data_IF_128400929097
#
_entry.id   IF_128400929097
#
_cell.length_a   1.000
_cell.length_b   1.000
_cell.length_c   1.000
_cell.angle_alpha   90.00
_cell.angle_beta   90.00
_cell.angle_gamma   90.00
#
_symmetry.space_group_name_H-M   'P 1'
#
loop_
_entity.id
_entity.type
_entity.pdbx_description
1 polymer ?
#
# COMPACT_ATOMS: atom_id res chain seq x y z
N UNK A 1 -4.78 -62.99 -35.62
CA UNK A 1 -3.95 -62.86 -34.63
C UNK A 1 -3.53 -60.89 -34.85
N UNK A 2 -4.30 -60.09 -34.37
CA UNK A 2 -4.10 -58.79 -33.79
C UNK A 2 -3.39 -58.37 -33.09
N UNK A 3 -1.83 -57.56 -34.03
CA UNK A 3 -0.91 -56.55 -32.53
C UNK A 3 -0.16 -56.20 -33.56
N UNK A 4 0.20 -55.09 -34.11
CA UNK A 4 0.36 -53.95 -32.48
C UNK A 4 0.63 -52.59 -34.03
N UNK A 5 -0.21 -51.43 -34.29
CA UNK A 5 -0.12 -50.02 -34.95
C UNK A 5 -1.09 -49.40 -33.54
N UNK A 6 -0.27 -48.60 -33.06
CA UNK A 6 -1.10 -47.26 -32.39
C UNK A 6 -0.27 -46.45 -31.07
N UNK A 7 1.20 -47.03 -30.98
CA UNK A 7 1.43 -46.55 -29.31
C UNK A 7 2.57 -45.37 -29.79
N UNK A 8 3.04 -44.80 -30.75
CA UNK A 8 4.16 -43.84 -31.06
C UNK A 8 3.02 -42.37 -31.41
N UNK A 9 2.33 -42.53 -32.18
CA UNK A 9 1.40 -41.29 -32.12
C UNK A 9 0.63 -40.35 -31.22
N UNK A 10 0.42 -41.50 -30.08
CA UNK A 10 -0.21 -41.06 -28.76
C UNK A 10 0.62 -40.14 -27.59
N UNK A 11 1.90 -40.18 -27.98
CA UNK A 11 2.68 -40.19 -26.70
C UNK A 11 3.22 -38.76 -27.77
N UNK A 12 3.55 -38.77 -29.07
CA UNK A 12 3.87 -37.62 -29.60
C UNK A 12 2.40 -36.07 -29.45
N UNK A 13 1.77 -36.69 -29.66
CA UNK A 13 0.35 -35.53 -29.65
C UNK A 13 0.29 -35.23 -28.37
N UNK A 14 0.62 -36.18 -27.65
CA UNK A 14 0.36 -36.00 -25.59
C UNK A 14 1.88 -34.57 -26.03
N UNK A 15 2.92 -35.03 -26.19
CA UNK A 15 3.81 -34.28 -25.66
C UNK A 15 3.52 -32.60 -26.14
N UNK A 16 3.01 -32.67 -28.46
CA UNK A 16 2.94 -31.23 -28.28
C UNK A 16 2.10 -30.90 -27.82
N UNK A 17 0.89 -31.05 -27.37
CA UNK A 17 -0.64 -30.44 -26.85
C UNK A 17 -0.14 -30.19 -24.96
N UNK A 18 0.79 -30.63 -24.68
CA UNK A 18 1.67 -30.06 -23.22
C UNK A 18 2.55 -28.87 -24.02
N UNK A 19 3.10 -28.76 -24.99
CA UNK A 19 3.91 -27.95 -25.21
C UNK A 19 3.14 -26.47 -25.67
N UNK A 20 1.74 -27.17 -26.35
CA UNK A 20 0.89 -25.88 -26.85
C UNK A 20 0.36 -25.10 -25.67
N UNK A 21 -0.13 -25.72 -24.58
CA UNK A 21 -0.44 -25.31 -23.40
C UNK A 21 0.21 -24.71 -22.50
N UNK A 22 1.84 -25.02 -22.54
CA UNK A 22 2.90 -24.24 -21.67
C UNK A 22 2.36 -23.04 -22.52
N UNK A 23 3.07 -22.64 -24.11
CA UNK A 23 2.88 -21.74 -24.81
C UNK A 23 1.08 -20.80 -24.43
N UNK A 24 0.24 -21.44 -24.82
CA UNK A 24 -1.18 -20.58 -24.60
C UNK A 24 -0.98 -19.83 -23.13
N UNK A 25 -0.30 -20.73 -21.88
CA UNK A 25 -0.71 -20.39 -20.51
C UNK A 25 0.25 -19.17 -20.51
N UNK A 26 1.33 -19.11 -20.91
CA UNK A 26 2.03 -17.54 -21.23
C UNK A 26 2.16 -16.47 -22.14
N UNK A 27 1.38 -16.90 -23.28
CA UNK A 27 0.73 -15.68 -23.97
C UNK A 27 -0.36 -14.59 -23.17
N UNK A 28 -1.12 -15.25 -22.43
CA UNK A 28 -1.54 -14.31 -21.36
C UNK A 28 -0.96 -13.37 -20.31
N UNK A 29 -0.77 -12.24 -20.69
CA UNK A 29 -0.14 -11.13 -19.44
C UNK A 29 -0.96 -11.45 -18.11
N UNK A 30 -0.07 -12.21 -17.51
CA UNK A 30 -0.83 -12.40 -16.04
C UNK A 30 0.03 -10.89 -15.89
N UNK A 31 -0.86 -9.84 -15.38
CA UNK A 31 -0.82 -8.66 -14.74
C UNK A 31 -0.74 -8.83 -13.18
N UNK A 32 0.38 -9.70 -13.22
CA UNK A 32 0.73 -9.42 -11.28
C UNK A 32 0.88 -8.09 -11.08
N UNK A 33 -0.19 -7.62 -10.11
CA UNK A 33 -0.72 -6.97 -9.43
C UNK A 33 0.80 -7.47 -8.32
N UNK A 34 1.81 -7.13 -8.09
CA UNK A 34 3.14 -7.15 -7.03
C UNK A 34 2.37 -6.37 -5.86
N UNK A 35 1.01 -6.65 -5.17
CA UNK A 35 0.56 -5.98 -4.01
C UNK A 35 1.76 -6.29 -3.16
N UNK A 36 2.19 -4.43 -2.87
CA UNK A 36 3.56 -4.49 -1.90
C UNK A 36 3.05 -4.67 -0.72
N UNK A 37 3.02 -6.32 -0.29
CA UNK A 37 3.17 -7.05 0.97
C UNK A 37 4.23 -6.47 1.93
N UNK A 38 5.15 -4.91 1.75
CA UNK A 38 6.15 -5.55 2.30
C UNK A 38 6.60 -3.91 3.34
N UNK A 39 6.17 -2.40 2.90
CA UNK A 39 6.08 -1.79 3.52
C UNK A 39 4.84 -1.09 4.20
N UNK A 40 4.54 -1.13 6.07
CA UNK A 40 3.48 -0.71 6.39
C UNK A 40 3.20 1.09 6.82
N UNK A 41 4.44 1.54 6.09
CA UNK A 41 4.44 3.60 5.81
C UNK A 41 4.63 3.53 4.33
N UNK A 42 3.86 2.49 3.11
CA UNK A 42 3.40 3.20 1.61
C UNK A 42 1.85 3.39 2.17
N UNK A 43 1.80 4.58 1.01
CA UNK A 43 0.78 5.33 1.00
C UNK A 43 0.17 5.27 -0.31
N UNK A 44 -1.36 4.52 -0.24
CA UNK A 44 -1.74 3.97 -1.84
C UNK A 44 -1.64 5.29 -2.57
N UNK A 45 -2.26 6.69 -2.57
CA UNK A 45 -3.17 7.72 -3.04
C UNK A 45 -1.47 8.07 -3.20
N UNK A 46 -0.17 8.12 -2.79
CA UNK A 46 0.77 8.76 -3.12
C UNK A 46 1.38 8.03 -4.13
N UNK A 47 1.23 6.54 -3.98
CA UNK A 47 1.72 5.90 -5.06
C UNK A 47 1.04 5.64 -6.24
N UNK A 48 -0.20 5.42 -6.26
CA UNK A 48 -0.84 5.95 -7.01
C UNK A 48 -1.32 7.42 -8.46
N UNK A 49 -0.47 8.20 -8.09
CA UNK A 49 -0.14 9.43 -7.89
C UNK A 49 1.15 9.58 -8.12
N UNK A 50 2.23 8.74 -8.30
CA UNK A 50 3.80 8.47 -9.26
C UNK A 50 3.52 7.96 -10.03
N UNK A 51 2.70 6.35 -10.04
CA UNK A 51 2.58 5.86 -11.33
C UNK A 51 1.57 6.56 -12.11
N UNK A 52 0.46 7.35 -12.07
CA UNK A 52 -0.35 7.99 -12.95
C UNK A 52 0.51 9.17 -13.92
N UNK A 53 1.55 9.71 -13.08
CA UNK A 53 2.51 10.67 -12.96
C UNK A 53 3.51 10.45 -14.13
N UNK A 54 3.51 8.90 -14.04
CA UNK A 54 4.53 7.71 -15.21
C UNK A 54 3.53 7.94 -16.77
N UNK A 55 2.62 7.26 -16.12
CA UNK A 55 1.51 7.18 -17.69
C UNK A 55 1.35 8.21 -18.05
N UNK A 56 1.31 9.65 -17.47
CA UNK A 56 1.06 10.94 -18.06
C UNK A 56 1.99 11.15 -18.64
N UNK A 57 3.07 10.68 -18.37
CA UNK A 57 4.64 11.47 -19.34
C UNK A 57 4.69 10.32 -20.66
N UNK A 58 4.15 9.32 -20.51
CA UNK A 58 4.56 8.62 -22.17
C UNK A 58 4.18 9.88 -22.97
N UNK A 59 4.42 9.35 -24.73
CA UNK A 59 4.48 10.09 -25.93
C UNK A 59 3.87 9.03 -26.60
N UNK A 60 2.28 9.42 -26.88
CA UNK A 60 1.82 9.71 -25.92
C UNK A 60 1.14 10.03 -24.81
N UNK A 61 0.76 10.90 -23.83
CA UNK A 61 0.11 10.16 -22.94
C UNK A 61 -0.91 9.58 -22.40
N UNK A 62 -0.19 8.40 -21.53
CA UNK A 62 -1.31 7.44 -21.32
C UNK A 62 -2.72 7.68 -20.49
N UNK A 63 -3.73 8.55 -20.87
CA UNK A 63 -4.83 8.83 -19.88
C UNK A 63 -5.73 7.40 -19.82
N UNK A 64 -5.51 6.44 -19.79
CA UNK A 64 -6.65 5.24 -20.33
C UNK A 64 -6.09 4.48 -18.64
N UNK A 65 -4.72 4.48 -18.91
CA UNK A 65 -4.00 3.92 -17.56
C UNK A 65 -3.86 4.95 -16.63
N UNK A 66 -3.79 6.06 -16.57
CA UNK A 66 -3.95 7.43 -15.25
C UNK A 66 -5.45 6.59 -14.56
N UNK A 67 -6.60 6.97 -15.35
CA UNK A 67 -7.88 6.50 -15.34
C UNK A 67 -7.77 5.32 -14.66
N UNK A 68 -7.25 3.86 -14.85
CA UNK A 68 -7.45 2.51 -14.33
C UNK A 68 -6.59 2.82 -13.08
N UNK A 69 -5.35 3.66 -12.93
CA UNK A 69 -4.80 3.67 -11.43
C UNK A 69 -4.97 4.35 -10.49
N UNK A 70 -6.07 5.31 -10.81
CA UNK A 70 -6.92 6.86 -10.16
C UNK A 70 -7.51 5.75 -9.62
N UNK A 71 -8.89 4.75 -10.38
CA UNK A 71 -9.90 4.35 -9.75
C UNK A 71 -9.52 3.22 -8.36
N UNK A 72 -8.31 2.78 -8.61
CA UNK A 72 -7.92 1.57 -7.30
C UNK A 72 -8.28 2.86 -6.40
N UNK A 73 -7.88 3.81 -5.82
CA UNK A 73 -7.83 4.96 -4.99
C UNK A 73 -8.84 6.03 -4.62
N UNK A 74 -10.08 6.11 -5.53
CA UNK A 74 -11.00 6.51 -5.64
C UNK A 74 -11.58 6.58 -4.25
N UNK A 75 -11.79 5.40 -4.19
CA UNK A 75 -13.08 5.09 -3.24
C UNK A 75 -12.28 5.51 -1.50
N UNK A 76 -11.50 5.10 -1.22
CA UNK A 76 -10.72 5.64 -0.05
C UNK A 76 -10.47 7.23 -0.36
N UNK A 77 -10.08 7.87 -1.31
CA UNK A 77 -10.86 9.55 -1.26
C UNK A 77 -12.09 10.04 -1.43
N UNK A 78 -13.10 9.33 -1.62
CA UNK A 78 -14.58 9.69 -1.53
C UNK A 78 -14.97 9.53 -0.62
N UNK A 79 -14.43 8.65 0.25
CA UNK A 79 -14.77 8.12 2.07
C UNK A 79 -14.51 9.33 2.68
N UNK A 80 -13.39 9.71 2.67
CA UNK A 80 -12.46 10.49 3.61
C UNK A 80 -12.31 12.14 3.40
N UNK A 81 -12.57 12.34 2.17
CA UNK A 81 -12.77 13.74 1.61
C UNK A 81 -13.54 14.04 0.84
N UNK A 82 -14.82 12.96 0.71
CA UNK A 82 -15.72 13.54 -0.22
C UNK A 82 -15.63 13.43 -1.78
N UNK A 83 -16.98 13.44 -2.68
CA UNK A 83 -16.75 12.96 -3.93
C UNK A 83 -16.43 14.32 -4.63
N UNK A 84 -16.02 15.43 -4.23
CA UNK A 84 -15.57 16.36 -5.26
C UNK A 84 -14.05 16.95 -5.31
N UNK A 85 -13.02 15.90 -4.57
CA UNK A 85 -11.49 15.98 -5.25
C UNK A 85 -11.00 14.87 -6.52
N UNK A 86 -12.63 14.11 -6.51
CA UNK A 86 -12.39 12.68 -7.05
C UNK A 86 -13.05 13.14 -8.82
N UNK A 87 -13.61 13.53 -8.55
CA UNK A 87 -14.78 14.34 -9.72
C UNK A 87 -13.75 15.10 -10.55
N UNK A 88 -12.90 16.07 -9.93
CA UNK A 88 -11.69 17.05 -10.66
C UNK A 88 -10.74 16.35 -11.17
N UNK A 89 -10.65 15.43 -10.96
CA UNK A 89 -9.31 14.35 -11.25
C UNK A 89 -9.83 13.73 -12.37
N UNK A 90 -11.07 13.03 -12.76
CA UNK A 90 -11.85 12.40 -13.50
C UNK A 90 -12.09 13.46 -14.99
N UNK A 91 -12.43 14.41 -14.11
CA UNK A 91 -13.18 15.24 -15.18
C UNK A 91 -11.79 16.05 -16.13
N UNK A 92 -10.46 15.87 -15.35
CA UNK A 92 -9.03 16.26 -15.93
C UNK A 92 -8.82 15.41 -16.58
N UNK A 93 -8.83 13.91 -16.61
CA UNK A 93 -8.30 12.95 -17.08
C UNK A 93 -9.29 12.91 -18.48
N UNK A 94 -10.71 13.12 -18.84
CA UNK A 94 -11.73 12.72 -19.69
C UNK A 94 -11.20 14.17 -20.66
N UNK A 95 -10.81 15.23 -20.17
CA UNK A 95 -10.38 16.69 -21.24
C UNK A 95 -9.01 16.38 -21.54
N UNK A 96 -8.27 15.15 -21.26
CA UNK A 96 -6.92 14.83 -21.32
C UNK A 96 -6.05 16.07 -21.27
N UNK A 97 -6.38 16.73 -20.17
CA UNK A 97 -5.41 18.18 -19.16
C UNK A 97 -4.44 17.29 -18.66
N UNK A 98 -3.51 16.98 -18.76
CA UNK A 98 -2.66 16.11 -18.43
C UNK A 98 -1.96 17.24 -16.78
N UNK A 99 -1.83 18.39 -16.96
CA UNK A 99 -1.59 19.42 -15.80
C UNK A 99 -3.05 19.49 -15.00
N UNK A 100 -3.80 19.72 -15.24
CA UNK A 100 -4.45 19.48 -14.26
C UNK A 100 -5.24 17.95 -13.53
N UNK A 101 -4.80 17.43 -14.09
CA UNK A 101 -4.56 15.66 -13.26
C UNK A 101 -3.41 15.93 -12.08
N UNK A 102 -2.51 16.28 -12.77
CA UNK A 102 -1.34 15.87 -11.60
C UNK A 102 -1.81 17.49 -10.57
N UNK A 103 -1.58 18.51 -10.75
CA UNK A 103 -2.63 19.19 -9.38
C UNK A 103 -3.69 18.81 -9.48
N UNK A 104 -4.47 18.29 -9.22
CA UNK A 104 -5.59 17.95 -8.48
C UNK A 104 -5.17 17.13 -8.07
N UNK A 105 -4.31 16.00 -8.47
CA UNK A 105 -3.68 15.04 -7.18
C UNK A 105 -3.07 15.55 -6.19
N UNK A 106 -2.03 16.22 -6.63
CA UNK A 106 -1.20 16.96 -5.75
C UNK A 106 -1.85 17.36 -4.54
N UNK A 107 -3.25 18.23 -4.96
CA UNK A 107 -4.37 18.69 -3.83
C UNK A 107 -4.75 17.29 -2.60
N UNK A 108 -4.99 16.80 -3.68
CA UNK A 108 -5.22 15.40 -2.60
C UNK A 108 -4.63 14.88 -1.62
N UNK A 109 -3.10 14.84 -2.08
CA UNK A 109 -2.25 14.66 -1.10
C UNK A 109 -2.12 15.43 -0.21
N UNK A 110 -1.97 16.32 -0.24
CA UNK A 110 -2.25 17.78 0.48
C UNK A 110 -3.30 17.06 1.60
N UNK A 111 -4.43 17.12 0.97
CA UNK A 111 -5.86 17.11 1.81
C UNK A 111 -5.23 15.47 2.91
N UNK A 112 -4.87 14.47 2.29
CA UNK A 112 -4.58 13.31 2.91
C UNK A 112 -3.34 13.65 4.10
N UNK A 113 -2.16 14.46 4.15
CA UNK A 113 -1.38 14.97 4.92
C UNK A 113 -2.19 15.60 5.84
N UNK A 114 -3.39 16.18 5.78
CA UNK A 114 -4.23 17.14 6.44
C UNK A 114 -4.62 16.22 7.52
N UNK A 115 -5.69 15.15 6.73
CA UNK A 115 -6.32 14.53 7.40
C UNK A 115 -5.46 13.52 8.52
N UNK A 116 -4.26 13.29 7.93
CA UNK A 116 -3.29 12.07 9.11
C UNK A 116 -2.67 12.85 10.32
N UNK A 117 -2.30 14.30 9.79
CA UNK A 117 -1.90 14.97 11.35
C UNK A 117 -3.09 15.21 12.15
N UNK A 118 -4.40 15.88 11.63
CA UNK A 118 -6.01 15.90 12.57
C UNK A 118 -5.71 14.41 13.56
N UNK A 119 -5.80 13.33 12.31
CA UNK A 119 -6.00 12.43 13.67
C UNK A 119 -4.95 11.72 14.44
N UNK A 120 -3.73 12.39 13.88
CA UNK A 120 -2.81 11.87 15.02
C UNK A 120 -3.00 13.12 16.23
N UNK A 121 -3.35 14.15 16.22
CA UNK A 121 -4.02 15.28 17.41
C UNK A 121 -4.68 14.72 18.11
N UNK A 122 -5.74 14.17 17.32
CA UNK A 122 -7.48 13.44 18.31
C UNK A 122 -6.45 12.52 18.97
N UNK A 123 -5.69 11.29 18.84
CA UNK A 123 -4.99 10.33 19.22
C UNK A 123 -3.65 10.32 19.70
N UNK A 124 -3.14 11.31 20.12
CA UNK A 124 -1.95 11.85 20.45
C UNK A 124 -1.53 10.85 21.34
N UNK A 125 -1.94 10.18 22.18
CA UNK A 125 -1.34 9.23 23.46
C UNK A 125 -1.24 8.04 22.75
N UNK A 126 -1.99 7.44 21.66
CA UNK A 126 -1.21 6.45 21.11
C UNK A 126 -0.58 6.51 20.02
N UNK A 127 0.95 6.04 20.70
CA UNK A 127 2.22 6.36 20.48
C UNK A 127 2.02 5.62 18.75
N UNK A 128 1.81 4.22 19.00
CA UNK A 128 2.13 3.61 17.88
C UNK A 128 1.45 3.75 16.38
N UNK A 129 0.17 4.07 16.52
CA UNK A 129 -1.17 4.60 15.79
C UNK A 129 -0.45 5.85 15.19
N UNK A 130 -0.18 7.28 15.76
CA UNK A 130 0.20 7.89 15.77
C UNK A 130 1.68 8.01 14.98
N UNK A 131 2.57 7.18 15.22
CA UNK A 131 3.68 7.54 14.56
C UNK A 131 3.62 6.31 12.79
N UNK A 132 2.53 5.18 12.94
CA UNK A 132 2.41 4.80 11.77
C UNK A 132 1.82 6.05 11.03
N UNK A 133 0.88 6.90 11.37
CA UNK A 133 0.01 7.73 10.89
C UNK A 133 0.71 8.91 10.19
N UNK A 134 1.74 9.46 10.94
CA UNK A 134 3.12 10.53 10.63
C UNK A 134 3.72 9.74 9.67
N UNK A 135 4.49 8.39 9.94
CA UNK A 135 5.00 8.01 8.58
C UNK A 135 4.61 8.20 7.59
N UNK A 136 2.56 7.40 7.80
CA UNK A 136 2.11 7.83 6.12
C UNK A 136 1.81 8.95 5.87
N UNK A 137 1.43 10.10 6.60
CA UNK A 137 1.55 11.35 5.88
C UNK A 137 2.96 12.05 5.77
N UNK A 138 4.41 11.44 6.27
CA UNK A 138 5.63 11.58 5.46
C UNK A 138 5.49 11.00 4.29
N UNK A 139 5.28 9.37 3.95
CA UNK A 139 5.38 8.96 2.76
C UNK A 139 4.56 10.07 1.41
N UNK A 140 3.51 10.14 2.11
CA UNK A 140 2.78 10.91 1.41
C UNK A 140 3.15 12.62 0.87
N UNK A 141 4.34 13.35 1.70
CA UNK A 141 4.98 14.26 1.31
C UNK A 141 6.05 14.35 0.60
N UNK A 142 7.07 12.54 0.43
CA UNK A 142 7.83 12.96 -0.43
C UNK A 142 7.32 12.32 -1.73
N UNK A 143 6.36 12.05 -2.28
CA UNK A 143 5.50 11.82 -3.12
C UNK A 143 5.24 13.68 -3.47
N UNK A 144 5.30 14.23 -2.89
CA UNK A 144 5.05 15.69 -3.39
C UNK A 144 6.35 16.70 -3.32
N UNK A 145 7.11 15.95 -2.29
CA UNK A 145 8.79 16.64 -2.50
C UNK A 145 9.53 16.79 -3.84
N UNK A 146 9.58 16.52 -4.73
CA UNK A 146 10.03 17.09 -5.82
C UNK A 146 9.51 17.89 -6.60
N UNK A 147 8.69 18.22 -6.64
CA UNK A 147 7.60 19.66 -6.70
C UNK A 147 7.98 20.86 -6.47
N UNK A 148 8.18 20.82 -4.47
CA UNK A 148 8.38 21.52 -3.67
C UNK A 148 10.53 21.94 -3.91
N UNK A 149 11.23 20.46 -3.82
CA UNK A 149 12.38 21.19 -4.08
C UNK A 149 12.84 21.52 -5.20
N UNK A 150 11.89 21.82 -6.43
CA UNK A 150 11.96 21.98 -7.58
C UNK A 150 11.77 23.76 -7.57
N UNK A 151 10.92 24.28 -7.06
CA UNK A 151 10.69 25.69 -6.29
C UNK A 151 11.33 25.81 -5.76
N UNK A 152 11.60 25.34 -4.60
CA UNK A 152 12.05 26.05 -3.30
C UNK A 152 12.71 24.90 -2.07
N UNK A 153 14.38 24.37 -2.55
CA UNK A 153 14.47 23.63 -1.76
C UNK A 153 15.07 23.43 -0.36
N UNK A 154 14.51 24.76 0.18
CA UNK A 154 15.26 25.38 1.46
C UNK A 154 13.65 24.86 2.19
N UNK A 155 12.73 25.67 1.74
CA UNK A 155 11.20 25.14 1.83
C UNK A 155 11.06 23.40 2.17
N UNK A 156 12.13 22.20 1.02
CA UNK A 156 11.61 21.19 1.23
C UNK A 156 12.53 20.41 2.56
N UNK A 157 13.43 20.83 2.67
CA UNK A 157 14.32 20.85 4.25
C UNK A 157 13.65 21.15 5.20
N UNK A 158 12.95 22.38 5.24
CA UNK A 158 11.89 23.34 6.11
C UNK A 158 10.85 21.87 6.73
N UNK A 159 10.48 21.41 5.27
CA UNK A 159 9.07 20.74 5.78
C UNK A 159 9.48 19.31 6.61
N UNK A 160 10.75 18.77 5.78
CA UNK A 160 11.38 17.52 6.55
C UNK A 160 11.57 17.30 8.27
N UNK A 161 12.01 18.82 8.35
CA UNK A 161 12.65 19.18 9.53
C UNK A 161 11.26 19.17 10.74
N UNK A 162 9.96 19.96 10.12
CA UNK A 162 8.67 19.72 10.99
C UNK A 162 8.19 18.18 11.18
N UNK A 163 8.26 17.29 9.93
CA UNK A 163 7.85 15.95 10.00
C UNK A 163 9.09 15.39 11.49
N UNK A 164 9.87 15.58 11.45
CA UNK A 164 11.33 15.25 11.95
C UNK A 164 11.00 15.60 13.57
N UNK A 165 10.30 16.91 14.03
CA UNK A 165 10.08 17.53 15.01
C UNK A 165 8.44 17.12 15.21
N UNK A 166 7.62 16.66 14.44
CA UNK A 166 6.13 15.91 15.15
C UNK A 166 6.69 14.67 15.55
N UNK A 167 7.72 13.92 14.51
CA UNK A 167 7.66 12.69 15.39
C UNK A 167 8.60 12.34 16.63
N UNK A 168 9.31 13.03 16.76
CA UNK A 168 10.30 13.38 18.30
C UNK A 168 8.95 13.75 19.31
N UNK A 169 8.27 14.42 18.84
CA UNK A 169 6.84 14.96 20.40
C UNK A 169 6.19 13.93 20.51
N UNK A 170 6.08 13.31 19.77
CA UNK A 170 5.12 11.93 19.97
C UNK A 170 5.32 11.11 21.10
N UNK A 171 6.84 11.50 21.31
CA UNK A 171 7.78 10.50 22.73
C UNK A 171 8.44 9.09 22.29
N UNK A 172 8.57 8.17 23.30
CA UNK A 172 8.94 7.18 22.89
C UNK A 172 8.53 6.59 24.51
N UNK A 173 7.56 5.44 24.44
CA UNK A 173 7.35 4.75 25.44
C UNK A 173 8.20 3.82 26.46
N UNK A 174 9.40 3.75 24.83
CA UNK A 174 10.70 2.86 25.73
C UNK A 174 10.12 1.14 25.58
N UNK A 175 11.05 0.30 25.85
CA UNK A 175 10.94 -1.01 26.05
C UNK A 175 10.77 -1.80 27.55
N UNK A 176 10.02 -1.56 27.94
CA UNK A 176 9.80 -2.08 29.55
C UNK A 176 10.01 -0.46 30.18
N UNK A 177 9.80 0.52 29.90
CA UNK A 177 10.13 2.05 30.70
C UNK A 177 11.59 1.96 30.01
N UNK A 178 12.99 1.70 29.85
CA UNK A 178 13.90 1.84 28.98
C UNK A 178 14.07 2.41 27.64
N UNK A 179 14.68 3.70 27.80
CA UNK A 179 14.42 4.74 26.85
C UNK A 179 13.04 5.59 26.39
N UNK A 180 12.34 5.43 27.21
CA UNK A 180 11.41 6.65 27.64
C UNK A 180 11.47 8.04 27.21
N UNK A 181 10.34 8.44 26.11
CA UNK A 181 10.79 10.09 26.00
C UNK A 181 8.94 10.56 26.45
N UNK A 182 9.08 11.63 26.93
CA UNK A 182 7.55 12.58 26.96
C UNK A 182 7.44 13.05 25.65
N UNK A 183 6.03 13.10 25.46
CA UNK A 183 5.84 13.64 24.31
C UNK A 183 5.02 14.58 24.68
N UNK A 184 5.11 15.72 23.40
CA UNK A 184 4.88 17.08 23.88
C UNK A 184 3.90 17.52 22.44
N UNK A 185 2.84 17.42 23.17
CA UNK A 185 1.46 17.81 22.13
C UNK A 185 1.70 19.20 21.77
N UNK A 186 2.23 20.32 22.07
CA UNK A 186 2.26 21.43 21.89
C UNK A 186 3.44 21.38 20.29
N UNK A 187 4.59 21.07 20.87
CA UNK A 187 5.31 20.85 19.59
C UNK A 187 4.96 20.12 19.02
N UNK A 188 3.44 18.99 18.55
CA UNK A 188 3.11 18.75 17.58
C UNK A 188 2.30 19.58 16.67
N UNK A 189 1.61 19.93 17.68
CA UNK A 189 0.33 21.51 17.29
C UNK A 189 1.56 21.86 16.20
N UNK A 190 1.99 22.69 16.73
CA UNK A 190 3.17 23.80 16.31
C UNK A 190 3.78 23.54 14.49
N UNK A 191 3.91 22.02 14.50
CA UNK A 191 4.79 21.44 13.64
C UNK A 191 4.01 20.87 12.17
N UNK A 192 2.29 20.33 12.93
CA UNK A 192 1.22 20.27 12.22
C UNK A 192 1.04 21.69 11.48
N UNK A 193 0.83 23.02 12.01
CA UNK A 193 0.40 24.30 11.88
C UNK A 193 1.33 24.54 10.53
N UNK A 194 2.82 24.51 10.75
CA UNK A 194 3.82 25.00 9.68
C UNK A 194 3.71 23.53 8.46
N UNK A 195 3.45 22.30 9.07
CA UNK A 195 3.24 21.87 7.92
C UNK A 195 1.89 22.12 6.57
N UNK A 196 1.05 22.10 7.44
CA UNK A 196 -0.23 22.26 6.69
C UNK A 196 -0.09 23.66 6.04
N UNK A 197 -0.12 24.96 6.78
CA UNK A 197 0.11 26.33 6.59
C UNK A 197 0.80 26.52 5.12
N UNK A 198 1.94 25.70 5.08
CA UNK A 198 3.29 25.83 4.00
C UNK A 198 2.04 24.91 2.62
N UNK A 199 2.08 23.69 3.00
CA UNK A 199 1.68 23.40 1.89
C UNK A 199 0.63 23.92 1.42
N UNK A 200 -0.51 24.42 2.10
CA UNK A 200 -1.29 24.98 1.50
C UNK A 200 -1.28 26.01 0.88
N UNK A 201 -0.36 27.18 1.02
CA UNK A 201 -0.26 28.00 0.26
C UNK A 201 0.91 27.90 -1.24
N UNK A 202 1.85 26.16 -1.12
CA UNK A 202 2.23 25.89 -2.28
C UNK A 202 1.61 25.30 -3.53
N UNK A 203 0.57 24.60 -2.74
CA UNK A 203 -0.56 24.09 -3.76
C UNK A 203 -1.67 24.85 -3.58
N UNK A 204 -2.00 25.75 -3.20
CA UNK A 204 -2.97 27.07 -3.97
C UNK A 204 -4.56 26.50 -3.15
N UNK A 205 -4.37 25.87 -2.23
CA UNK A 205 -5.82 25.07 -1.34
C UNK A 205 -6.35 26.53 -0.74
N UNK A 206 -7.54 26.39 -0.85
CA UNK A 206 -8.54 27.23 0.21
C UNK A 206 -8.60 27.19 1.81
N UNK A 207 -8.87 25.74 1.61
CA UNK A 207 -8.71 25.26 2.70
C UNK A 207 -8.38 23.71 3.18
N UNK A 208 -7.53 23.50 4.25
CA UNK A 208 -6.89 22.07 4.16
C UNK A 208 -7.94 21.60 5.52
N UNK A 209 -8.71 22.10 5.61
CA UNK A 209 -10.14 21.60 6.67
C UNK A 209 -11.23 20.63 5.43
N UNK A 210 -11.14 19.83 6.02
CA UNK A 210 -11.68 18.86 5.35
C UNK A 210 -13.06 18.68 6.55
N UNK A 211 -14.31 18.52 5.90
CA UNK A 211 -15.71 19.05 6.17
C UNK A 211 -16.51 17.67 6.63
N UNK A 212 -15.86 16.65 6.30
CA UNK A 212 -16.94 15.23 6.28
C UNK A 212 -15.77 14.64 6.79
N UNK A 213 -14.87 14.55 7.91
CA UNK A 213 -14.91 13.36 8.73
C UNK A 213 -15.66 12.99 9.49
N UNK A 214 -16.71 11.94 8.74
CA UNK A 214 -17.26 11.09 9.93
C UNK A 214 -16.24 10.14 10.82
N UNK A 215 -16.71 10.30 12.25
CA UNK A 215 -15.79 9.72 13.32
C UNK A 215 -15.80 8.15 13.08
N UNK A 216 -16.35 7.37 11.71
CA UNK A 216 -16.44 6.30 11.58
C UNK A 216 -14.92 6.23 10.63
N UNK A 217 -14.80 7.14 10.37
CA UNK A 217 -13.18 6.99 9.60
C UNK A 217 -11.85 7.50 9.44
N UNK A 218 -11.88 7.76 11.25
CA UNK A 218 -10.52 7.42 12.26
C UNK A 218 -10.10 5.69 11.50
N UNK A 219 -8.95 6.08 11.01
CA UNK A 219 -8.19 5.03 10.28
C UNK A 219 -8.30 4.00 11.66
N UNK A 220 -8.99 2.91 11.98
CA UNK A 220 -8.77 1.85 12.97
C UNK A 220 -7.32 1.34 13.25
N UNK A 221 -6.96 1.53 13.86
CA UNK A 221 -5.34 0.45 14.05
C UNK A 221 -5.84 -0.38 13.14
N UNK A 222 -5.30 -0.72 12.11
CA UNK A 222 -5.18 -1.79 11.41
C UNK A 222 -5.49 -3.10 12.32
N UNK A 223 -6.72 -3.64 12.66
CA UNK A 223 -6.45 -4.53 13.60
C UNK A 223 -5.39 -5.54 13.69
N UNK A 224 -4.90 -5.12 14.85
CA UNK A 224 -3.70 -6.40 15.05
C UNK A 224 -4.49 -7.71 14.93
N UNK A 225 -4.87 -8.23 13.73
CA UNK A 225 -5.19 -9.64 13.45
C UNK A 225 -4.30 -9.98 14.61
N UNK A 226 -5.06 -10.11 16.21
CA UNK A 226 -4.78 -11.22 16.48
C UNK A 226 -4.41 -12.40 15.31
N UNK A 227 -2.92 -12.21 15.66
CA UNK A 227 -2.40 -13.88 15.38
C UNK A 227 -2.92 -14.52 16.52
N UNK A 228 -3.66 -15.35 16.54
CA UNK A 228 -3.88 -16.38 17.32
C UNK A 228 -2.85 -17.15 16.52
N UNK A 229 -1.79 -17.16 17.49
CA UNK A 229 -1.01 -18.26 17.03
C UNK A 229 -1.94 -19.41 17.35
N UNK A 230 -1.57 -20.60 16.37
CA UNK A 230 -2.93 -21.42 15.98
C UNK A 230 -2.82 -21.83 17.40
N UNK A 231 -4.15 -21.74 17.86
CA UNK A 231 -4.28 -21.68 19.36
C UNK A 231 -4.28 -24.15 19.52
N UNK A 232 -3.11 -24.64 20.26
CA UNK A 232 -2.66 -25.79 20.10
C UNK A 232 -3.93 -26.52 21.49
N UNK A 233 -4.25 -26.09 22.28
CA UNK A 233 -5.58 -26.59 23.12
C UNK A 233 -6.63 -26.97 21.96
N UNK A 234 -6.75 -26.34 20.92
CA UNK A 234 -8.27 -26.92 19.79
C UNK A 234 -7.17 -27.76 19.33
N UNK A 235 -8.21 -29.20 19.24
CA UNK A 235 -7.86 -30.86 18.19
C UNK A 235 -8.07 -30.68 17.12
N UNK A 236 -8.77 -29.75 16.33
CA UNK A 236 -8.75 -29.33 15.11
C UNK A 236 -7.30 -28.70 14.52
N UNK A 237 -6.51 -28.18 15.27
CA UNK A 237 -5.12 -27.41 14.95
C UNK A 237 -4.41 -28.39 15.10
N UNK A 238 -4.66 -29.87 14.95
CA UNK A 238 -3.46 -30.27 15.01
C UNK A 238 -3.18 -31.26 13.91
N UNK A 239 -4.65 -31.25 12.98
CA UNK A 239 -5.00 -31.95 12.02
C UNK A 239 -4.23 -31.91 10.65
N UNK A 240 -3.50 -30.56 10.62
CA UNK A 240 -2.23 -30.32 9.32
C UNK A 240 -0.39 -30.83 9.87
N UNK A 241 -0.71 -30.90 11.14
CA UNK A 241 0.44 -31.75 11.65
C UNK A 241 0.74 -33.06 11.58
N UNK A 242 -0.46 -33.63 11.83
CA UNK A 242 -0.72 -35.53 11.82
C UNK A 242 -0.70 -35.70 10.28
N UNK A 243 -1.00 -34.95 9.39
CA UNK A 243 -1.30 -35.00 7.99
C UNK A 243 -0.12 -34.83 7.50
N UNK A 244 1.29 -33.80 7.82
CA UNK A 244 2.93 -33.65 7.79
C UNK A 244 3.27 -35.30 7.88
N UNK A 245 2.79 -35.43 9.40
CA UNK A 245 3.30 -36.79 9.92
C UNK A 245 3.48 -38.09 9.46
N UNK A 246 1.65 -38.41 8.89
CA UNK A 246 1.78 -39.67 8.26
C UNK A 246 1.93 -39.76 6.49
N UNK A 247 2.82 -38.12 5.99
CA UNK A 247 3.70 -38.45 4.89
C UNK A 247 4.58 -38.87 4.81
N UNK A 248 5.24 -38.59 5.82
CA UNK A 248 6.70 -38.59 6.27
C UNK A 248 6.86 -39.34 6.86
N UNK A 249 5.84 -40.39 7.43
CA UNK A 249 6.26 -42.00 7.74
C UNK A 249 5.75 -42.92 6.56
N UNK A 250 4.81 -42.21 6.07
CA UNK A 250 4.38 -43.24 4.70
C UNK A 250 5.93 -43.51 3.42
N UNK A 251 6.44 -42.06 3.25
CA UNK A 251 7.31 -41.80 2.67
C UNK A 251 8.48 -42.74 3.07
N UNK A 252 8.79 -42.54 4.47
CA UNK A 252 9.82 -43.53 4.98
C UNK A 252 9.76 -45.05 5.02
N UNK A 253 8.36 -45.71 5.09
CA UNK A 253 8.10 -47.04 5.09
C UNK A 253 8.29 -47.56 3.16
N UNK A 254 8.07 -46.26 3.01
CA UNK A 254 8.27 -46.70 1.19
C UNK A 254 9.51 -46.89 1.38
N UNK A 255 10.24 -46.30 1.66
CA UNK A 255 11.86 -46.07 1.45
C UNK A 255 12.60 -47.26 1.91
N UNK A 256 11.90 -47.55 3.07
CA UNK A 256 12.84 -49.09 3.62
C UNK A 256 12.32 -50.25 2.99
N UNK A 257 10.73 -50.23 2.58
CA UNK A 257 10.40 -51.77 1.79
C UNK A 257 10.96 -51.26 0.71
N UNK A 258 11.55 -50.32 -0.07
CA UNK A 258 12.13 -50.49 -1.60
C UNK A 258 13.68 -50.72 -1.42
N UNK A 259 14.38 -50.88 -0.14
CA UNK A 259 15.52 -50.95 0.15
C UNK A 259 15.54 -52.51 0.74
N UNK A 260 14.87 -52.93 0.72
CA UNK A 260 14.68 -54.57 1.67
C UNK A 260 14.40 -55.61 0.45
N UNK A 261 13.64 -54.90 -0.79
CA UNK A 261 13.13 -55.43 -1.74
C UNK A 261 14.73 -55.82 -2.80
N UNK A 262 16.02 -54.79 -3.12
CA UNK A 262 17.05 -55.07 -3.83
C UNK A 262 17.72 -55.81 -2.78
#
# INVERSE_FOLDING_TARGET
MILMEGEGDVKSFRFFFYIAMIVILNLIPLKAFAYSYGNPNEEAVAEAYKQMKEKLNEQPPNFASAKEIFETVKKEIDMHMGPEPSKAVLAAIEDKDRQAVVENMEKILVLNIARRLENIEKNFDQYDTSKRLLAKAFATYEALSPVIQGKDPSLDKQLRTEFDKALQSLGNPGLFGVGEKKSDINVFKKSKETILTTLQKQFGLKSVKIGHFSESATEKPDAVQKKEWTDLSKAKNWIPLIVIAVVILGAALIYVRRRKRA
#
